data_IF_275785689416
#
_entry.id   IF_275785689416
#
_cell.length_a   1.000
_cell.length_b   1.000
_cell.length_c   1.000
_cell.angle_alpha   90.00
_cell.angle_beta   90.00
_cell.angle_gamma   90.00
#
_symmetry.space_group_name_H-M   'P 1'
#
loop_
_entity.id
_entity.type
_entity.pdbx_description
1 polymer ?
#
# COMPACT_ATOMS: atom_id res chain seq x y z
N UNK A 1 -2.67 47.12 -47.16
CA UNK A 1 -3.66 45.71 -46.84
C UNK A 1 -4.61 45.97 -46.73
N UNK A 2 -5.44 44.77 -47.42
CA UNK A 2 -6.65 44.42 -47.85
C UNK A 2 -7.58 43.71 -46.22
N UNK A 3 -8.07 44.53 -45.60
CA UNK A 3 -8.25 43.40 -44.21
C UNK A 3 -9.86 42.57 -44.67
N UNK A 4 -10.01 41.97 -44.97
CA UNK A 4 -11.13 41.10 -45.47
C UNK A 4 -11.85 40.82 -44.05
N UNK A 5 -13.13 40.84 -43.74
CA UNK A 5 -13.76 41.03 -42.28
C UNK A 5 -14.58 39.65 -42.69
N UNK A 6 -14.46 39.25 -41.54
CA UNK A 6 -15.32 37.62 -41.44
C UNK A 6 -16.68 38.29 -41.68
N UNK A 7 -17.48 36.83 -42.50
CA UNK A 7 -18.47 37.04 -42.89
C UNK A 7 -19.50 36.25 -41.49
N UNK A 8 -20.90 37.22 -41.48
CA UNK A 8 -21.63 36.69 -40.72
C UNK A 8 -22.01 35.11 -40.72
N UNK A 9 -21.97 34.65 -41.73
CA UNK A 9 -22.24 32.96 -41.96
C UNK A 9 -20.99 32.27 -41.57
N UNK A 10 -19.90 32.56 -41.71
CA UNK A 10 -18.56 32.11 -41.44
C UNK A 10 -18.64 32.08 -40.12
N UNK A 11 -19.10 33.06 -39.25
CA UNK A 11 -19.11 33.09 -37.70
C UNK A 11 -20.38 31.75 -37.11
N UNK A 12 -21.29 32.00 -37.99
CA UNK A 12 -22.41 31.02 -37.49
C UNK A 12 -21.85 29.72 -37.58
N UNK A 13 -21.50 29.15 -38.36
CA UNK A 13 -21.18 28.02 -38.94
C UNK A 13 -19.87 27.50 -38.10
N UNK A 14 -18.97 28.40 -37.83
CA UNK A 14 -17.69 27.98 -36.81
C UNK A 14 -18.53 27.69 -35.49
N UNK A 15 -19.26 28.86 -35.05
CA UNK A 15 -19.91 28.61 -33.50
C UNK A 15 -20.87 27.73 -33.61
N UNK A 16 -21.73 27.09 -34.60
CA UNK A 16 -22.62 25.82 -34.66
C UNK A 16 -21.10 24.62 -34.21
N UNK A 17 -20.22 24.36 -35.35
CA UNK A 17 -18.95 23.41 -35.17
C UNK A 17 -18.70 23.41 -33.71
N UNK A 18 -18.18 24.45 -33.28
CA UNK A 18 -17.63 24.72 -31.81
C UNK A 18 -18.37 24.14 -30.68
N UNK A 19 -19.88 24.30 -30.62
CA UNK A 19 -21.03 23.99 -30.09
C UNK A 19 -20.87 22.32 -30.05
N UNK A 20 -20.49 22.02 -30.97
CA UNK A 20 -21.24 20.46 -31.04
C UNK A 20 -19.95 19.82 -30.65
N UNK A 21 -18.98 20.36 -30.86
CA UNK A 21 -17.19 19.61 -30.21
C UNK A 21 -17.27 19.95 -28.85
N UNK A 22 -17.71 20.79 -28.14
CA UNK A 22 -17.75 21.04 -26.56
C UNK A 22 -18.64 19.91 -25.82
N UNK A 23 -20.11 20.29 -26.72
CA UNK A 23 -21.00 18.71 -26.15
C UNK A 23 -20.16 17.74 -26.11
N UNK A 24 -19.40 16.95 -27.30
CA UNK A 24 -18.76 15.91 -27.28
C UNK A 24 -18.04 15.54 -26.17
N UNK A 25 -16.91 16.48 -26.32
CA UNK A 25 -15.77 16.68 -25.06
C UNK A 25 -16.54 16.65 -23.84
N UNK A 26 -18.03 17.71 -23.31
CA UNK A 26 -18.38 17.22 -22.21
C UNK A 26 -18.66 15.95 -21.37
N UNK A 27 -19.13 14.91 -22.57
CA UNK A 27 -19.76 13.68 -22.25
C UNK A 27 -18.42 12.71 -21.95
N UNK A 28 -17.49 13.10 -22.59
CA UNK A 28 -16.46 12.10 -22.75
C UNK A 28 -15.75 12.09 -21.69
N UNK A 29 -15.36 13.23 -21.51
CA UNK A 29 -14.45 13.43 -20.55
C UNK A 29 -14.78 13.00 -18.76
N UNK A 30 -15.87 13.09 -18.68
CA UNK A 30 -16.44 12.50 -17.08
C UNK A 30 -16.11 10.66 -17.08
N UNK A 31 -16.13 9.74 -18.10
CA UNK A 31 -16.21 8.51 -18.24
C UNK A 31 -14.72 8.19 -18.44
N UNK A 32 -13.70 8.93 -18.66
CA UNK A 32 -12.18 9.18 -18.88
C UNK A 32 -11.75 9.57 -17.45
N UNK A 33 -12.48 10.88 -16.53
CA UNK A 33 -11.84 10.65 -15.41
C UNK A 33 -12.09 9.29 -14.14
N UNK A 34 -13.50 8.93 -14.67
CA UNK A 34 -13.44 8.00 -14.07
C UNK A 34 -12.43 6.65 -13.91
N UNK A 35 -12.68 6.29 -15.40
CA UNK A 35 -11.65 5.36 -15.72
C UNK A 35 -10.12 5.00 -14.90
N UNK A 36 -9.37 6.66 -14.75
CA UNK A 36 -8.05 7.33 -14.39
C UNK A 36 -8.43 6.69 -12.92
N UNK A 37 -9.38 7.41 -12.24
CA UNK A 37 -9.26 7.04 -11.31
C UNK A 37 -9.69 5.89 -10.48
N UNK A 38 -10.53 4.82 -10.90
CA UNK A 38 -10.53 3.83 -10.41
C UNK A 38 -9.40 2.85 -10.83
N UNK A 39 -8.12 3.09 -12.28
CA UNK A 39 -7.08 2.31 -12.14
C UNK A 39 -5.95 3.04 -11.50
N UNK A 40 -5.97 4.19 -11.02
CA UNK A 40 -5.11 4.77 -10.00
C UNK A 40 -5.01 4.07 -8.58
N UNK A 41 -6.23 4.25 -8.09
CA UNK A 41 -6.64 3.09 -6.72
C UNK A 41 -5.92 1.95 -6.74
N UNK A 42 -6.07 1.14 -7.62
CA UNK A 42 -5.57 -0.38 -8.15
C UNK A 42 -4.30 -0.39 -8.03
N UNK A 43 -3.26 0.96 -8.95
CA UNK A 43 -2.02 0.99 -8.31
C UNK A 43 -1.21 1.20 -7.59
N UNK A 44 -1.96 1.81 -6.67
CA UNK A 44 -1.89 2.45 -5.57
C UNK A 44 -1.59 1.31 -4.21
N UNK A 45 -2.76 0.36 -4.24
CA UNK A 45 -2.45 -0.68 -3.55
C UNK A 45 -1.88 -1.48 -3.87
N UNK A 46 -1.36 -1.87 -5.06
CA UNK A 46 0.46 -2.45 -5.65
C UNK A 46 1.00 -2.21 -4.86
N UNK A 47 1.62 -0.97 -4.88
CA UNK A 47 2.34 -0.18 -4.79
C UNK A 47 2.87 -0.44 -3.20
N UNK A 48 1.86 -0.24 -2.26
CA UNK A 48 1.98 -0.45 -0.86
C UNK A 48 2.21 -2.00 -0.70
N UNK A 49 1.46 -2.23 -1.36
CA UNK A 49 1.83 -4.34 -0.53
C UNK A 49 3.21 -4.32 -0.92
N UNK A 50 3.44 -3.86 -2.48
CA UNK A 50 5.15 -4.01 -2.47
C UNK A 50 5.90 -3.65 -1.35
N UNK A 51 5.40 -2.68 -1.21
CA UNK A 51 6.39 -1.64 -0.45
C UNK A 51 6.75 -2.57 0.87
N UNK A 52 5.43 -2.80 1.86
CA UNK A 52 5.40 -4.14 2.82
C UNK A 52 6.09 -4.63 2.48
N UNK A 53 5.90 -5.61 1.72
CA UNK A 53 6.87 -7.15 1.10
C UNK A 53 7.73 -6.71 1.26
N UNK A 54 8.35 -5.72 0.81
CA UNK A 54 10.17 -5.55 0.57
C UNK A 54 10.28 -4.87 1.94
N UNK A 55 9.75 -4.24 2.52
CA UNK A 55 9.83 -4.03 4.29
C UNK A 55 10.60 -5.45 4.79
N UNK A 56 9.13 -6.13 4.94
CA UNK A 56 9.26 -7.50 5.53
C UNK A 56 10.48 -8.14 5.13
N UNK A 57 10.53 -8.61 3.57
CA UNK A 57 11.80 -8.93 2.87
C UNK A 57 12.98 -8.53 3.36
N UNK A 58 13.66 -7.37 3.67
CA UNK A 58 14.73 -7.05 4.22
C UNK A 58 15.14 -7.18 5.69
N UNK A 59 13.86 -7.35 6.55
CA UNK A 59 14.07 -7.89 7.88
C UNK A 59 13.96 -8.97 8.01
N UNK A 60 13.49 -10.19 7.61
CA UNK A 60 13.96 -11.27 7.16
C UNK A 60 15.47 -11.96 7.11
N UNK A 61 16.31 -10.78 6.16
CA UNK A 61 17.45 -10.92 5.42
C UNK A 61 18.40 -10.64 6.10
N UNK A 62 17.83 -10.35 7.51
CA UNK A 62 18.89 -10.17 8.94
C UNK A 62 18.56 -10.61 10.08
N UNK A 63 17.42 -11.98 9.71
CA UNK A 63 16.83 -12.06 10.90
C UNK A 63 18.35 -13.65 11.44
N UNK A 64 18.90 -13.69 12.53
CA UNK A 64 19.89 -14.73 12.82
C UNK A 64 21.03 -13.69 13.09
N UNK A 65 21.09 -12.89 12.45
CA UNK A 65 22.28 -11.52 12.91
C UNK A 65 22.97 -11.62 14.17
N UNK A 66 24.19 -11.50 14.61
CA UNK A 66 24.68 -11.49 15.99
C UNK A 66 25.76 -11.06 15.59
N UNK A 67 26.54 -10.42 16.72
CA UNK A 67 27.74 -9.97 16.31
C UNK A 67 28.95 -11.05 17.91
N UNK A 68 27.99 -11.48 18.52
CA UNK A 68 28.21 -12.42 20.17
C UNK A 68 27.86 -13.80 19.80
N UNK A 69 27.23 -13.85 20.88
CA UNK A 69 26.46 -14.83 21.41
C UNK A 69 25.25 -14.73 21.86
N UNK A 70 24.01 -14.73 21.01
CA UNK A 70 22.33 -14.59 20.74
C UNK A 70 21.93 -15.88 21.11
N UNK A 71 21.30 -15.56 22.17
CA UNK A 71 20.82 -16.88 22.31
C UNK A 71 19.08 -16.22 22.22
N UNK A 72 18.74 -17.72 21.72
CA UNK A 72 17.32 -17.71 21.62
C UNK A 72 16.54 -18.80 19.54
N UNK A 73 15.85 -17.99 19.59
CA UNK A 73 14.80 -17.84 18.15
C UNK A 73 15.05 -17.17 17.34
N UNK A 74 15.94 -16.63 16.13
CA UNK A 74 15.63 -15.24 15.25
C UNK A 74 14.81 -15.35 14.83
N UNK A 75 13.94 -16.22 14.27
CA UNK A 75 12.43 -16.29 13.67
C UNK A 75 11.75 -16.90 14.54
N UNK A 76 10.08 -16.37 14.73
CA UNK A 76 9.38 -17.02 15.51
C UNK A 76 7.94 -16.63 14.38
N UNK A 77 7.54 -18.11 14.32
CA UNK A 77 6.31 -18.23 13.36
C UNK A 77 4.77 -18.34 14.67
N UNK A 78 3.83 -17.77 14.77
CA UNK A 78 2.97 -18.19 15.40
C UNK A 78 1.33 -17.63 14.76
N UNK A 79 0.26 -17.56 15.04
CA UNK A 79 -0.72 -17.61 14.58
C UNK A 79 -1.29 -18.43 13.26
N UNK A 80 -0.69 -19.35 12.64
CA UNK A 80 -0.42 -20.20 11.35
C UNK A 80 0.05 -19.70 10.59
N UNK A 81 0.91 -19.16 10.53
CA UNK A 81 1.39 -18.18 9.59
C UNK A 81 1.81 -16.60 9.07
N UNK A 82 0.41 -16.62 9.91
CA UNK A 82 -0.33 -15.09 10.41
C UNK A 82 0.45 -13.48 11.04
N UNK A 83 1.58 -14.37 11.86
CA UNK A 83 2.64 -13.36 12.47
C UNK A 83 3.86 -13.69 12.74
N UNK A 84 4.62 -13.38 12.25
CA UNK A 84 6.38 -13.76 12.50
C UNK A 84 7.22 -12.51 13.00
N UNK A 85 7.82 -12.85 14.37
CA UNK A 85 8.97 -11.97 15.07
C UNK A 85 9.98 -12.21 14.39
N UNK A 86 10.80 -11.46 13.95
CA UNK A 86 12.44 -11.55 13.38
C UNK A 86 13.27 -10.55 14.12
N UNK A 87 14.59 -11.01 14.79
CA UNK A 87 15.41 -10.93 15.62
C UNK A 87 16.92 -10.42 15.12
N UNK A 88 17.33 -9.30 15.01
CA UNK A 88 18.95 -9.22 14.61
C UNK A 88 19.75 -8.36 15.91
N UNK A 89 20.75 -8.56 15.80
CA UNK A 89 21.51 -7.51 16.59
C UNK A 89 21.40 -6.32 15.76
N UNK A 90 21.07 -5.38 16.35
CA UNK A 90 20.78 -4.09 15.28
C UNK A 90 22.27 -2.99 15.66
N UNK A 91 22.81 -3.54 17.09
CA UNK A 91 23.76 -2.22 17.24
C UNK A 91 25.23 -2.99 17.51
N UNK A 92 25.37 -4.47 16.95
CA UNK A 92 26.28 -4.98 16.73
C UNK A 92 26.90 -5.31 18.42
N UNK A 93 25.92 -5.16 19.76
CA UNK A 93 26.55 -5.42 20.78
C UNK A 93 27.11 -6.59 21.19
N UNK A 94 26.57 -7.43 20.14
CA UNK A 94 26.52 -9.31 21.00
C UNK A 94 25.66 -9.83 21.50
N UNK A 95 24.27 -9.13 21.85
CA UNK A 95 23.36 -9.52 22.70
C UNK A 95 21.70 -9.18 21.72
N UNK A 96 20.54 -9.90 21.87
CA UNK A 96 19.67 -9.88 21.40
C UNK A 96 18.75 -8.94 22.65
N UNK A 97 18.51 -7.59 22.80
CA UNK A 97 17.81 -6.27 23.51
C UNK A 97 16.32 -6.42 23.16
N UNK A 98 15.94 -6.69 24.17
CA UNK A 98 14.12 -5.99 24.43
C UNK A 98 14.10 -4.80 25.78
N UNK A 99 14.56 -4.05 25.24
CA UNK A 99 14.80 -2.78 26.38
C UNK A 99 14.02 -1.48 25.62
N UNK A 100 13.26 -1.04 25.97
CA UNK A 100 12.75 0.60 26.04
C UNK A 100 13.81 1.26 24.87
N UNK A 101 15.13 1.58 24.93
CA UNK A 101 15.97 1.85 24.24
C UNK A 101 16.58 0.96 23.16
N UNK A 102 16.62 -0.31 23.24
CA UNK A 102 17.06 -1.16 22.24
C UNK A 102 16.10 -2.01 22.07
N UNK A 103 15.72 -2.25 20.55
CA UNK A 103 15.17 -3.07 20.30
C UNK A 103 15.39 -3.84 19.08
N UNK A 104 15.94 -5.65 19.15
CA UNK A 104 16.20 -6.38 18.28
C UNK A 104 15.18 -7.12 17.71
N UNK A 105 14.14 -6.88 17.97
CA UNK A 105 13.54 -7.29 17.14
C UNK A 105 11.97 -6.93 16.30
N UNK A 106 11.85 -7.08 15.70
CA UNK A 106 10.44 -6.68 14.81
C UNK A 106 9.35 -7.81 14.51
N UNK A 107 8.17 -7.55 15.21
CA UNK A 107 7.07 -8.41 14.78
C UNK A 107 5.81 -7.98 13.36
N UNK A 108 5.67 -8.47 12.91
CA UNK A 108 4.71 -8.58 11.79
C UNK A 108 3.57 -9.30 11.97
N UNK A 109 1.99 -8.96 12.22
CA UNK A 109 1.15 -9.99 12.02
C UNK A 109 -0.08 -9.58 11.26
N UNK A 110 -0.94 -10.52 10.14
CA UNK A 110 -2.13 -9.85 9.78
C UNK A 110 -3.46 -10.10 11.18
N UNK A 111 -3.91 -8.94 11.08
CA UNK A 111 -5.14 -8.94 11.86
C UNK A 111 -6.20 -8.20 10.93
N UNK A 112 -7.09 -8.68 11.38
CA UNK A 112 -8.39 -8.52 10.82
C UNK A 112 -8.22 -7.87 9.01
N UNK A 113 -7.40 -8.23 8.32
CA UNK A 113 -7.29 -7.84 7.05
C UNK A 113 -6.17 -6.65 7.14
N UNK A 114 -5.51 -6.35 7.65
CA UNK A 114 -4.58 -5.36 8.18
C UNK A 114 -3.20 -5.69 8.34
N UNK A 115 -2.23 -5.52 7.65
CA UNK A 115 -0.67 -5.86 8.54
C UNK A 115 -0.54 -4.87 9.56
N UNK A 116 -0.05 -5.59 10.55
CA UNK A 116 0.13 -4.76 11.71
C UNK A 116 1.57 -5.07 11.82
N UNK A 117 2.45 -3.66 12.44
CA UNK A 117 4.09 -3.48 12.77
C UNK A 117 3.73 -3.46 14.03
N UNK A 118 5.06 -4.31 15.08
CA UNK A 118 5.45 -3.63 16.38
C UNK A 118 7.02 -3.98 16.31
N UNK A 119 7.29 -2.75 16.99
CA UNK A 119 9.11 -2.61 17.38
C UNK A 119 9.08 -3.38 18.74
N UNK A 120 10.27 -4.21 18.96
CA UNK A 120 10.60 -4.85 20.51
C UNK A 120 9.47 -5.86 20.56
N UNK A 121 8.95 -6.52 19.75
CA UNK A 121 7.72 -7.48 19.50
C UNK A 121 8.18 -9.00 20.52
N UNK A 122 8.16 -9.54 21.48
CA UNK A 122 8.18 -10.31 21.74
C UNK A 122 7.33 -11.61 21.75
N UNK A 123 5.96 -11.18 21.56
CA UNK A 123 5.01 -11.99 20.98
C UNK A 123 3.70 -11.73 20.19
N UNK A 124 3.36 -12.65 19.55
CA UNK A 124 2.52 -12.29 18.65
C UNK A 124 1.04 -11.78 19.41
N UNK A 125 0.74 -11.85 20.29
CA UNK A 125 -0.23 -11.48 21.38
C UNK A 125 0.09 -10.08 21.78
N UNK A 126 -0.98 -9.51 22.70
CA UNK A 126 -0.78 -8.18 23.34
C UNK A 126 -1.33 -7.00 22.33
N UNK A 127 -1.06 -5.49 23.10
CA UNK A 127 -1.10 -4.28 22.68
C UNK A 127 0.54 -3.56 21.97
N UNK A 128 -0.03 -2.39 21.34
CA UNK A 128 1.26 -2.06 21.01
C UNK A 128 1.47 -1.89 19.52
N UNK A 129 0.79 -2.73 18.94
CA UNK A 129 1.04 -2.50 17.36
C UNK A 129 0.80 -1.71 16.50
N UNK A 130 1.03 -1.23 15.75
CA UNK A 130 0.93 -0.22 15.17
C UNK A 130 0.19 -0.53 13.55
N UNK A 131 -0.68 -0.13 13.25
CA UNK A 131 -2.11 -0.94 12.40
C UNK A 131 -1.39 0.10 10.95
N UNK A 132 -0.77 -0.52 10.03
CA UNK A 132 -0.30 0.36 8.68
C UNK A 132 -1.24 -0.29 7.47
N UNK A 133 -2.91 0.46 7.73
CA UNK A 133 -4.31 0.57 7.22
C UNK A 133 -3.68 0.93 5.52
N UNK A 134 -3.75 -0.76 4.70
CA UNK A 134 -3.41 -0.59 3.05
C UNK A 134 -5.07 0.39 2.96
N UNK A 135 -5.09 1.15 2.25
CA UNK A 135 -6.35 1.92 1.85
C UNK A 135 -6.98 0.94 0.76
N UNK A 136 -7.89 0.60 1.29
CA UNK A 136 -8.85 -0.17 0.37
C UNK A 136 -8.39 -1.80 0.31
N UNK A 137 -7.49 -2.60 0.71
CA UNK A 137 -6.97 -3.32 0.96
C UNK A 137 -8.51 -4.44 1.47
N UNK A 138 -9.56 -3.53 2.42
CA UNK A 138 -10.43 -4.57 3.39
C UNK A 138 -11.38 -4.33 2.87
N UNK A 139 -11.68 -4.04 1.37
CA UNK A 139 -12.96 -4.31 0.40
C UNK A 139 -12.42 -5.46 -0.55
N UNK A 140 -11.31 -5.75 -1.01
CA UNK A 140 -11.10 -6.72 -1.85
C UNK A 140 -11.19 -7.87 -1.69
N UNK A 141 -10.73 -8.45 -0.02
CA UNK A 141 -10.92 -9.59 0.78
C UNK A 141 -12.28 -9.77 1.32
N UNK A 142 -13.03 -8.76 1.70
CA UNK A 142 -14.47 -9.31 1.70
C UNK A 142 -15.23 -9.75 0.56
N UNK A 143 -14.90 -8.89 -0.87
CA UNK A 143 -16.25 -9.63 -2.29
C UNK A 143 -15.34 -10.64 -2.87
N UNK A 144 -14.38 -11.53 -2.67
CA UNK A 144 -14.07 -12.53 -3.18
C UNK A 144 -14.36 -13.53 -2.14
N UNK A 145 -14.15 -13.69 -1.14
CA UNK A 145 -15.61 -14.42 -0.16
C UNK A 145 -16.88 -15.01 -0.28
N UNK A 146 -17.32 -13.84 -1.22
CA UNK A 146 -18.67 -14.10 -0.84
C UNK A 146 -19.38 -14.27 -2.31
N UNK A 147 -18.18 -14.52 -3.04
CA UNK A 147 -18.59 -15.33 -4.52
C UNK A 147 -18.06 -16.66 -4.93
N UNK A 148 -17.32 -17.56 -3.84
CA UNK A 148 -17.35 -18.80 -4.13
C UNK A 148 -17.79 -19.48 -2.61
N UNK A 149 -18.49 -19.23 -2.30
CA UNK A 149 -19.86 -20.03 -1.27
C UNK A 149 -21.20 -20.00 -2.06
N UNK A 150 -21.37 -19.77 -3.22
CA UNK A 150 -22.64 -20.10 -3.38
C UNK A 150 -22.21 -21.06 -4.67
#
# INVERSE_FOLDING_TARGET
>A
MKQRGFSLTEVLIATAISSLLLISASRFLPGLQRAVLAQSGQRQLEEEVWHHLFALGKQLQRAGYCAGNCQGQALVTARQGSCVIVRWDANSNGSWDNSASENDSTGFRLESGALETQRGATSCEGKGWETDRLPGAVLLYGTQYSENAA
#
